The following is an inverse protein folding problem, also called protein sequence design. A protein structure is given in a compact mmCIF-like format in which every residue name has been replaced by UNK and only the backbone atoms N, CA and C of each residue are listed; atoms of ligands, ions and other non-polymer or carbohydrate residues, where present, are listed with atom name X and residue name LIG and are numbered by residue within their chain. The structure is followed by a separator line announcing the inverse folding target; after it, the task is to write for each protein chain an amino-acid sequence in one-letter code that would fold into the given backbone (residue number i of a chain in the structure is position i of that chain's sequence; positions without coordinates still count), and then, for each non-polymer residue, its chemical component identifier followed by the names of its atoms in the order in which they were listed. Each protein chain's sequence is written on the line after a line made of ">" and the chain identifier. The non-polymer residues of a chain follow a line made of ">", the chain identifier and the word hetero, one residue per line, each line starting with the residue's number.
data_IF_673701657250
#
_entry.id   IF_673701657250
#
_cell.length_a   1.000
_cell.length_b   1.000
_cell.length_c   1.000
_cell.angle_alpha   90.00
_cell.angle_beta   90.00
_cell.angle_gamma   90.00
#
_symmetry.space_group_name_H-M   'P 1'
#
loop_
_entity.id
_entity.type
_entity.pdbx_description
1 polymer ?
#
# COMPACT_ATOMS: atom_id res chain seq x y z
N UNK A 1 31.16 5.68 -0.80
CA UNK A 1 29.96 7.00 -0.21
C UNK A 1 28.98 6.59 -1.13
N UNK A 2 27.82 5.65 -1.09
CA UNK A 2 26.45 5.70 -2.09
C UNK A 2 25.58 7.33 -1.79
N UNK A 3 25.34 7.27 -3.00
CA UNK A 3 24.08 8.97 -3.09
C UNK A 3 22.78 8.86 -2.52
N UNK A 4 23.00 9.71 -1.61
CA UNK A 4 21.42 9.87 -1.12
C UNK A 4 20.59 9.88 -2.31
N UNK A 5 19.56 9.51 -2.86
CA UNK A 5 18.35 9.53 -3.95
C UNK A 5 17.99 10.98 -3.24
N UNK A 6 17.41 11.53 -4.79
CA UNK A 6 16.88 13.16 -4.75
C UNK A 6 15.55 12.25 -3.87
N UNK A 7 15.21 13.01 -2.86
CA UNK A 7 14.13 13.22 -1.83
C UNK A 7 13.64 14.45 -2.12
N UNK A 8 12.40 14.36 -1.91
CA UNK A 8 10.96 15.24 -2.84
C UNK A 8 10.24 15.47 -1.38
N UNK A 9 9.99 16.32 -0.82
CA UNK A 9 8.74 16.89 -0.40
C UNK A 9 7.63 17.08 -1.20
N UNK A 10 6.12 16.24 -0.96
CA UNK A 10 4.75 16.76 -1.53
C UNK A 10 4.28 17.58 -0.21
N UNK A 11 3.53 18.51 -1.18
CA UNK A 11 2.43 19.28 -0.35
C UNK A 11 1.14 18.30 0.00
N UNK A 12 1.03 17.74 1.00
CA UNK A 12 0.30 16.83 1.04
C UNK A 12 -0.98 17.48 2.59
N UNK A 13 -2.29 17.38 2.21
CA UNK A 13 -3.12 17.52 3.12
C UNK A 13 -2.73 17.06 4.59
N UNK A 14 -2.64 18.02 5.60
CA UNK A 14 -2.15 17.34 7.38
C UNK A 14 -2.60 16.37 7.60
N UNK A 15 -4.32 16.13 7.25
CA UNK A 15 -5.25 14.41 7.59
C UNK A 15 -4.21 12.92 7.34
N UNK A 16 -3.62 13.84 5.87
CA UNK A 16 -2.80 12.25 5.30
C UNK A 16 -0.73 11.86 5.52
N UNK A 17 -0.03 13.41 6.39
CA UNK A 17 0.73 13.40 6.66
C UNK A 17 1.10 12.34 7.33
N UNK A 18 1.50 11.12 6.96
CA UNK A 18 2.27 10.00 8.10
C UNK A 18 3.79 10.80 7.48
N UNK A 19 4.46 10.68 6.43
CA UNK A 19 5.69 10.90 5.61
C UNK A 19 5.71 11.78 4.65
N UNK A 20 5.79 13.25 4.22
CA UNK A 20 5.33 13.54 3.36
C UNK A 20 7.16 13.94 2.54
N UNK A 21 8.12 13.56 2.85
CA UNK A 21 9.56 13.00 1.78
C UNK A 21 9.69 11.58 1.26
N UNK A 22 9.68 11.44 0.43
CA UNK A 22 10.09 10.91 -0.75
C UNK A 22 11.14 10.68 -1.32
N UNK A 23 12.03 9.32 -1.41
CA UNK A 23 12.97 8.97 -1.91
C UNK A 23 12.32 8.58 -3.63
N UNK A 24 12.84 9.19 -4.95
CA UNK A 24 12.18 8.79 -5.90
C UNK A 24 12.96 7.38 -6.45
N UNK A 25 13.98 7.09 -6.20
CA UNK A 25 14.69 5.56 -6.19
C UNK A 25 14.19 4.34 -5.64
N UNK A 26 13.03 4.76 -4.60
CA UNK A 26 12.29 4.11 -3.71
C UNK A 26 11.12 3.72 -4.17
N UNK A 27 10.53 4.40 -4.90
CA UNK A 27 9.20 4.18 -5.92
C UNK A 27 8.89 3.43 -6.38
N UNK A 28 8.04 2.90 -6.56
CA UNK A 28 7.62 1.82 -7.73
C UNK A 28 6.30 2.54 -8.87
N UNK A 29 6.47 2.32 -10.36
CA UNK A 29 5.88 2.74 -10.88
C UNK A 29 3.82 2.83 -10.70
N UNK A 30 3.41 4.11 -10.92
CA UNK A 30 1.82 4.20 -10.61
C UNK A 30 1.22 3.42 -11.76
N UNK A 31 0.53 1.95 -11.33
CA UNK A 31 -0.41 2.14 -12.37
C UNK A 31 -1.83 2.05 -11.91
N UNK A 32 -2.84 2.95 -12.87
CA UNK A 32 -4.18 3.44 -12.80
C UNK A 32 -4.91 2.51 -12.20
N UNK A 33 -5.83 2.94 -10.86
CA UNK A 33 -6.37 2.08 -10.32
C UNK A 33 -7.74 2.04 -11.30
N UNK A 34 -8.34 0.75 -11.45
CA UNK A 34 -9.77 1.25 -12.06
C UNK A 34 -10.30 0.86 -10.62
N UNK A 35 -10.70 1.87 -10.38
CA UNK A 35 -11.94 2.37 -9.61
C UNK A 35 -13.25 1.50 -9.28
N UNK A 36 -13.94 0.74 -9.59
CA UNK A 36 -15.01 0.19 -9.99
C UNK A 36 -16.21 0.93 -9.74
N UNK A 37 -16.78 1.23 -10.18
CA UNK A 37 -18.45 2.12 -9.78
C UNK A 37 -18.84 1.23 -8.19
N UNK A 38 -18.76 2.26 -7.40
CA UNK A 38 -18.70 2.24 -6.12
C UNK A 38 -20.57 1.76 -5.55
N UNK A 39 -20.62 -0.09 -5.39
CA UNK A 39 -22.03 -0.33 -5.68
C UNK A 39 -21.58 -1.73 -5.67
N UNK A 40 -21.15 -2.50 -4.71
CA UNK A 40 -21.11 -3.93 -4.71
C UNK A 40 -20.03 -4.54 -4.63
N UNK A 41 -19.55 -5.21 -3.75
CA UNK A 41 -18.82 -6.53 -3.21
C UNK A 41 -17.23 -6.74 -3.75
N UNK A 42 -16.61 -5.21 -2.63
CA UNK A 42 -15.18 -6.25 -3.03
C UNK A 42 -14.28 -5.96 -1.56
N UNK A 43 -15.13 -6.32 -0.90
CA UNK A 43 -14.40 -6.36 0.49
C UNK A 43 -13.03 -7.31 -0.07
N UNK A 44 -11.48 -6.83 0.19
CA UNK A 44 -10.71 -7.42 0.07
C UNK A 44 -10.58 -8.61 0.83
N UNK A 45 -10.77 -9.67 0.53
CA UNK A 45 -10.79 -10.96 0.97
C UNK A 45 -9.37 -10.94 1.73
N UNK A 46 -8.84 -10.30 2.46
CA UNK A 46 -8.02 -10.64 3.19
C UNK A 46 -8.52 -11.60 4.49
N UNK A 47 -7.96 -13.55 4.00
CA UNK A 47 -7.87 -14.27 4.59
C UNK A 47 -8.19 -13.79 6.03
N UNK A 48 -9.26 -13.99 6.75
CA UNK A 48 -9.52 -13.64 8.72
C UNK A 48 -8.95 -15.16 9.24
N UNK A 49 -8.22 -14.13 10.33
CA UNK A 49 -6.70 -14.45 10.45
C UNK A 49 -7.30 -16.39 11.18
N UNK A 50 -8.61 -16.69 11.27
CA UNK A 50 -9.50 -17.97 11.83
C UNK A 50 -8.79 -18.69 10.67
N UNK A 51 -8.93 -18.42 9.26
CA UNK A 51 -8.86 -19.86 7.61
C UNK A 51 -7.44 -19.90 7.92
N UNK A 52 -6.57 -19.13 7.98
CA UNK A 52 -5.28 -19.22 8.22
C UNK A 52 -4.60 -20.59 9.07
N UNK A 53 -5.18 -20.26 10.63
CA UNK A 53 -5.36 -21.12 11.53
C UNK A 53 -5.79 -23.13 11.19
N UNK A 54 -6.80 -23.07 10.23
CA UNK A 54 -7.39 -24.32 9.82
C UNK A 54 -6.53 -25.24 8.75
N UNK A 55 -5.68 -23.93 7.68
CA UNK A 55 -4.47 -25.03 7.08
C UNK A 55 -3.46 -25.40 7.86
N UNK A 56 -3.07 -25.27 8.77
CA UNK A 56 -2.04 -25.57 9.67
C UNK A 56 -2.49 -27.26 10.67
N UNK A 57 -3.57 -27.47 10.29
CA UNK A 57 -3.97 -28.74 11.06
C UNK A 57 -3.82 -30.49 10.32
N UNK A 58 -2.92 -29.82 9.20
CA UNK A 58 -3.02 -30.96 7.92
C UNK A 58 -1.22 -31.41 8.58
N UNK A 59 -0.58 -31.28 9.88
CA UNK A 59 1.02 -31.91 9.70
C UNK A 59 1.11 -32.73 10.79
#
# INVERSE_FOLDING_TARGET
>A
MKVNGEAYTLDIPTSLRLHPTFYVGRLKKYHAATIPPSGTGAESERPSRRAVRAADWRG
#
